data_IF_830293567187
#
_entry.id   IF_830293567187
#
_cell.length_a   1.000
_cell.length_b   1.000
_cell.length_c   1.000
_cell.angle_alpha   90.00
_cell.angle_beta   90.00
_cell.angle_gamma   90.00
#
_symmetry.space_group_name_H-M   'P 1'
#
loop_
_entity.id
_entity.type
_entity.pdbx_description
1 polymer ?
#
# COMPACT_ATOMS: atom_id res chain seq x y z
N UNK A 1 12.52 -17.96 -22.24
CA UNK A 1 13.51 -19.19 -21.81
C UNK A 1 13.68 -18.64 -19.97
N UNK A 2 13.36 -19.49 -19.29
CA UNK A 2 13.35 -19.59 -18.00
C UNK A 2 14.24 -18.70 -17.07
N UNK A 3 13.21 -17.94 -16.00
CA UNK A 3 13.05 -18.74 -15.18
C UNK A 3 11.57 -18.32 -14.00
N UNK A 4 10.95 -19.16 -13.64
CA UNK A 4 10.32 -18.91 -12.16
C UNK A 4 10.76 -18.25 -11.34
N UNK A 5 11.67 -17.09 -11.05
CA UNK A 5 11.99 -16.28 -10.01
C UNK A 5 12.11 -17.24 -8.57
N UNK A 6 11.02 -17.50 -8.15
CA UNK A 6 10.86 -17.99 -7.01
C UNK A 6 10.17 -20.12 -7.10
N UNK A 7 10.89 -20.19 -6.57
CA UNK A 7 11.11 -21.69 -6.51
C UNK A 7 10.20 -21.79 -5.21
N UNK A 8 10.45 -21.30 -4.10
CA UNK A 8 9.11 -21.76 -2.83
C UNK A 8 8.62 -20.23 -2.95
N UNK A 9 7.19 -20.48 -2.76
CA UNK A 9 6.17 -19.67 -2.56
C UNK A 9 5.57 -19.70 -1.16
N UNK A 10 5.25 -18.82 -0.08
CA UNK A 10 4.80 -18.93 1.12
C UNK A 10 3.42 -18.59 0.88
N UNK A 11 2.82 -20.09 1.13
CA UNK A 11 1.53 -20.24 1.27
C UNK A 11 1.10 -18.84 1.69
N UNK A 12 -0.43 -18.04 1.17
CA UNK A 12 -0.89 -17.31 1.87
C UNK A 12 -2.17 -17.64 2.84
N UNK A 13 -2.08 -16.77 4.25
CA UNK A 13 -3.17 -17.28 5.32
C UNK A 13 -3.60 -16.65 5.47
N UNK A 14 -5.16 -17.05 5.97
CA UNK A 14 -5.91 -15.93 6.30
C UNK A 14 -6.37 -15.49 7.41
N UNK A 15 -6.76 -14.05 7.22
CA UNK A 15 -6.68 -13.26 8.65
C UNK A 15 -8.01 -14.15 9.27
N UNK A 16 -7.90 -14.98 10.52
CA UNK A 16 -8.79 -15.44 11.15
C UNK A 16 -9.92 -14.46 12.06
N UNK A 17 -10.66 -15.42 12.35
CA UNK A 17 -11.46 -14.37 12.96
C UNK A 17 -11.14 -14.02 14.41
N UNK A 18 -10.02 -14.75 15.44
CA UNK A 18 -9.77 -14.31 16.45
C UNK A 18 -8.73 -13.16 16.45
N UNK A 19 -7.77 -13.49 15.42
CA UNK A 19 -6.91 -12.51 14.78
C UNK A 19 -7.67 -11.06 14.49
N UNK A 20 -8.64 -10.84 13.47
CA UNK A 20 -9.35 -9.78 13.17
C UNK A 20 -10.66 -9.46 14.36
N UNK A 21 -10.87 -9.56 15.07
CA UNK A 21 -10.97 -9.54 16.43
C UNK A 21 -9.95 -8.70 17.31
N UNK A 22 -9.25 -9.43 17.64
CA UNK A 22 -7.57 -9.01 18.06
C UNK A 22 -7.72 -7.51 17.57
N UNK A 23 -7.34 -7.63 16.11
CA UNK A 23 -6.68 -5.92 15.30
C UNK A 23 -8.55 -5.18 15.34
N UNK A 24 -9.10 -5.34 15.54
CA UNK A 24 -10.57 -4.49 15.85
C UNK A 24 -10.48 -4.05 17.58
N UNK A 25 -9.91 -4.78 18.32
CA UNK A 25 -9.92 -4.35 19.68
C UNK A 25 -8.97 -3.08 19.78
N UNK A 26 -7.48 -3.08 19.15
CA UNK A 26 -6.64 -2.77 19.02
C UNK A 26 -6.59 -1.55 17.75
N UNK A 27 -7.52 -0.95 17.43
CA UNK A 27 -7.96 -0.03 16.61
C UNK A 27 -7.09 -0.37 14.84
N UNK A 28 -6.99 -1.48 14.85
CA UNK A 28 -6.19 -1.88 13.32
C UNK A 28 -7.15 -1.84 12.34
N UNK A 29 -8.28 -2.45 12.64
CA UNK A 29 -9.45 -3.02 11.13
C UNK A 29 -10.33 -1.72 10.97
N UNK A 30 -10.28 -1.19 10.06
CA UNK A 30 -11.11 -0.20 9.45
C UNK A 30 -11.72 -0.20 8.57
N UNK A 31 -12.71 0.61 7.85
CA UNK A 31 -13.03 0.63 6.43
C UNK A 31 -12.13 1.94 5.71
N UNK A 32 -11.38 1.54 4.55
CA UNK A 32 -10.67 1.94 3.71
C UNK A 32 -11.18 2.91 2.51
N UNK A 33 -10.79 3.75 2.34
CA UNK A 33 -11.90 4.60 1.00
C UNK A 33 -11.13 3.70 -0.08
N UNK A 34 -10.26 2.92 -0.50
CA UNK A 34 -10.00 2.12 -2.02
C UNK A 34 -9.20 0.71 -1.69
N UNK A 35 -9.38 -0.22 -2.45
CA UNK A 35 -8.80 -1.45 -1.95
C UNK A 35 -7.95 -1.46 -2.94
N UNK A 36 -7.44 -3.05 -2.51
CA UNK A 36 -5.97 -3.41 -3.59
C UNK A 36 -7.10 -3.55 -5.28
N UNK A 37 -7.70 -4.19 -5.14
CA UNK A 37 -8.30 -4.87 -6.12
C UNK A 37 -9.44 -3.70 -7.12
N UNK A 38 -9.66 -2.48 -6.94
CA UNK A 38 -9.60 -1.21 -7.38
C UNK A 38 -8.25 -0.78 -8.16
N UNK A 39 -7.34 -0.67 -7.33
CA UNK A 39 -6.05 -0.26 -8.08
C UNK A 39 -5.16 -1.58 -9.27
N UNK A 40 -5.88 -2.45 -8.69
CA UNK A 40 -5.70 -3.38 -10.22
C UNK A 40 -6.25 -2.93 -11.27
N UNK A 41 -7.64 -1.82 -11.72
CA UNK A 41 -7.83 -1.41 -12.42
C UNK A 41 -7.30 -0.74 -13.57
N UNK A 42 -5.89 -0.75 -13.40
CA UNK A 42 -5.20 0.67 -14.09
C UNK A 42 -5.08 -0.08 -15.49
N UNK A 43 -4.98 0.77 -16.23
CA UNK A 43 -5.15 0.44 -17.82
C UNK A 43 -3.62 0.43 -18.47
N UNK A 44 -2.71 1.36 -18.40
CA UNK A 44 -1.66 0.93 -18.44
C UNK A 44 -0.25 0.84 -17.59
N UNK A 45 0.53 0.53 -18.20
CA UNK A 45 2.15 0.76 -16.86
C UNK A 45 2.96 0.74 -17.88
N UNK A 46 4.11 1.29 -17.57
CA UNK A 46 5.85 1.19 -17.54
C UNK A 46 6.67 0.76 -17.05
N UNK A 47 7.45 0.24 -17.37
CA UNK A 47 8.38 -0.26 -16.73
C UNK A 47 9.26 0.60 -16.23
N UNK A 48 9.71 0.32 -14.72
CA UNK A 48 10.59 1.23 -13.42
C UNK A 48 12.73 1.01 -13.47
N UNK A 49 13.08 1.50 -14.42
CA UNK A 49 14.74 1.68 -14.37
C UNK A 49 15.21 2.08 -13.53
N UNK A 50 15.95 1.73 -12.83
CA UNK A 50 17.44 2.16 -12.10
C UNK A 50 18.50 3.07 -12.58
N UNK A 51 18.92 3.90 -12.28
CA UNK A 51 20.10 4.58 -12.11
C UNK A 51 20.77 3.86 -13.63
N UNK A 52 21.18 2.87 -13.01
CA UNK A 52 21.87 2.37 -14.32
C UNK A 52 21.43 1.35 -15.49
N UNK A 53 20.30 1.50 -15.40
CA UNK A 53 18.98 1.27 -16.13
C UNK A 53 18.72 -0.51 -15.99
N UNK A 54 19.20 -0.99 -14.75
CA UNK A 54 18.73 -2.43 -14.34
C UNK A 54 16.81 -2.05 -13.95
N UNK A 55 16.00 -3.37 -14.45
CA UNK A 55 14.61 -3.34 -14.41
C UNK A 55 14.78 -3.55 -12.72
N UNK A 56 13.87 -2.51 -11.99
CA UNK A 56 13.29 -2.31 -10.39
C UNK A 56 12.41 -3.29 -10.12
N UNK A 57 11.93 -4.20 -11.21
CA UNK A 57 10.71 -5.04 -10.82
C UNK A 57 9.15 -4.25 -10.89
N UNK A 58 9.32 -2.92 -10.85
CA UNK A 58 8.21 -2.16 -10.48
C UNK A 58 8.05 -1.60 -11.81
N UNK A 59 6.70 -1.40 -12.37
CA UNK A 59 5.50 -0.39 -13.37
C UNK A 59 5.17 0.35 -12.40
N UNK A 60 5.15 1.57 -13.15
CA UNK A 60 5.05 2.98 -12.88
C UNK A 60 3.05 2.77 -13.67
N UNK A 61 1.76 2.84 -13.15
CA UNK A 61 0.48 2.54 -13.71
C UNK A 61 -0.19 3.62 -13.59
N UNK A 62 -1.18 3.48 -14.77
CA UNK A 62 -1.87 4.71 -15.20
C UNK A 62 -3.44 4.53 -15.14
N UNK A 63 -4.30 5.19 -14.86
CA UNK A 63 -5.37 5.18 -14.58
C UNK A 63 -6.40 5.71 -15.72
N UNK A 64 -7.33 5.06 -15.95
CA UNK A 64 -8.56 5.94 -16.96
C UNK A 64 -8.46 7.45 -15.90
N UNK A 65 -8.56 8.35 -17.07
CA UNK A 65 -8.51 10.12 -16.39
C UNK A 65 -9.98 9.83 -15.47
N UNK A 66 -11.52 9.38 -16.26
CA UNK A 66 -12.31 9.82 -15.27
C UNK A 66 -12.17 8.86 -13.62
N UNK A 67 -11.42 7.99 -13.27
CA UNK A 67 -10.97 7.43 -12.49
C UNK A 67 -9.65 7.82 -11.61
N UNK A 68 -9.22 8.39 -12.14
CA UNK A 68 -7.66 9.07 -11.78
C UNK A 68 -7.82 9.61 -10.35
N UNK A 69 -9.07 11.02 -10.50
CA UNK A 69 -9.37 11.85 -9.46
C UNK A 69 -10.13 11.35 -7.98
N UNK A 70 -10.57 10.19 -8.45
CA UNK A 70 -11.82 9.83 -7.47
C UNK A 70 -10.20 8.37 -6.62
N UNK A 71 -9.47 7.85 -7.10
CA UNK A 71 -7.95 6.96 -7.08
C UNK A 71 -7.07 7.80 -6.08
N UNK A 72 -6.91 8.91 -6.60
CA UNK A 72 -6.03 9.83 -6.04
C UNK A 72 -6.22 10.62 -5.01
N UNK A 73 -7.64 10.88 -4.53
CA UNK A 73 -8.52 11.48 -3.50
C UNK A 73 -8.55 10.65 -2.09
N UNK A 74 -8.67 9.09 -2.74
CA UNK A 74 -9.29 7.91 -1.95
C UNK A 74 -7.68 7.60 -1.17
N UNK A 75 -6.53 7.23 -2.19
CA UNK A 75 -5.16 7.54 -1.58
C UNK A 75 -4.69 8.73 -0.95
N UNK A 76 -5.19 10.25 -1.35
CA UNK A 76 -4.78 10.93 0.32
C UNK A 76 -6.00 10.77 1.21
N UNK A 77 -7.02 10.36 1.35
CA UNK A 77 -7.71 9.82 2.74
C UNK A 77 -6.93 8.79 3.54
N UNK A 78 -6.80 7.44 2.52
CA UNK A 78 -5.56 6.23 3.12
C UNK A 78 -4.82 7.28 4.34
N UNK A 79 -3.88 8.29 3.37
CA UNK A 79 -2.34 8.68 4.46
C UNK A 79 -3.06 9.36 5.34
N UNK A 80 -4.39 10.19 5.33
CA UNK A 80 -4.66 11.08 6.01
C UNK A 80 -5.05 10.04 7.71
N UNK A 81 -5.68 9.07 6.95
CA UNK A 81 -6.12 7.83 7.89
C UNK A 81 -5.21 7.38 8.87
N UNK A 82 -4.28 6.89 8.09
CA UNK A 82 -2.64 6.50 8.92
C UNK A 82 -1.81 7.56 9.06
N UNK A 83 -1.72 8.74 9.11
CA UNK A 83 -0.94 9.37 9.66
C UNK A 83 -0.90 10.51 10.12
N UNK A 84 -2.59 10.98 10.21
CA UNK A 84 -3.26 12.72 10.50
C UNK A 84 -4.68 11.73 11.50
N UNK A 85 -5.37 12.64 11.74
CA UNK A 85 -6.25 12.49 12.74
C UNK A 85 -7.60 12.04 11.70
N UNK A 86 -7.43 11.61 10.46
CA UNK A 86 -8.34 11.11 9.24
C UNK A 86 -9.18 12.79 9.03
N UNK A 87 -8.38 14.06 9.24
CA UNK A 87 -9.09 15.26 8.93
C UNK A 87 -8.52 15.13 7.28
N UNK A 88 -9.96 15.70 6.32
CA UNK A 88 -9.70 15.98 5.11
C UNK A 88 -9.13 17.67 4.34
N UNK A 89 -8.52 18.29 5.77
CA UNK A 89 -7.70 19.63 5.92
C UNK A 89 -6.54 19.53 5.31
N UNK A 90 -6.17 18.32 5.43
CA UNK A 90 -4.53 18.31 4.76
C UNK A 90 -4.60 17.70 3.28
N UNK A 91 -5.61 17.32 2.51
CA UNK A 91 -5.79 16.91 1.32
C UNK A 91 -5.60 17.98 0.28
N UNK A 92 -5.85 18.77 0.02
CA UNK A 92 -5.55 20.37 -0.73
C UNK A 92 -3.62 20.08 -1.37
N UNK A 93 -2.85 19.63 0.27
CA UNK A 93 -1.84 20.05 0.12
C UNK A 93 -0.83 18.58 -0.29
N UNK A 94 -2.20 17.62 -0.63
CA UNK A 94 -1.41 15.86 -0.88
C UNK A 94 -1.18 16.14 -2.08
N UNK A 95 -0.01 15.37 -2.89
CA UNK A 95 0.03 15.01 -3.76
C UNK A 95 0.62 13.74 -4.59
N UNK A 96 -0.56 12.87 -4.91
CA UNK A 96 0.16 11.48 -5.77
C UNK A 96 1.08 11.70 -6.38
N UNK A 97 2.50 11.44 -5.99
CA UNK A 97 3.30 11.15 -7.16
C UNK A 97 3.46 10.48 -7.96
N UNK A 98 3.18 8.91 -7.73
CA UNK A 98 3.69 8.17 -8.44
C UNK A 98 2.64 6.54 -8.02
N UNK A 99 1.93 6.07 -8.59
CA UNK A 99 1.44 4.76 -8.21
C UNK A 99 2.14 3.59 -8.85
N UNK A 100 2.93 2.75 -8.23
CA UNK A 100 3.70 1.86 -8.57
C UNK A 100 3.12 0.31 -8.48
N UNK A 101 3.07 -0.20 -9.15
CA UNK A 101 2.86 -2.07 -8.96
C UNK A 101 4.06 -3.02 -9.05
N UNK A 102 4.18 -3.80 -8.04
CA UNK A 102 5.63 -4.42 -7.74
C UNK A 102 4.95 -5.98 -8.93
N UNK A 103 5.90 -6.26 -10.15
CA UNK A 103 4.98 -7.37 -10.45
C UNK A 103 6.16 -8.37 -10.28
N UNK A 104 6.64 -8.45 -8.86
CA UNK A 104 7.27 -9.41 -8.31
C UNK A 104 6.82 -10.01 -6.61
N UNK A 105 7.53 -11.15 -6.25
CA UNK A 105 6.42 -11.17 -5.26
C UNK A 105 5.59 -12.02 -4.87
N UNK A 106 5.06 -12.56 -3.73
CA UNK A 106 3.75 -13.38 -3.18
C UNK A 106 2.22 -12.32 -3.44
N UNK A 107 2.20 -11.33 -2.74
CA UNK A 107 1.44 -10.21 -2.40
C UNK A 107 1.52 -9.24 -3.48
N UNK A 108 2.40 -9.11 -4.67
CA UNK A 108 2.31 -8.15 -5.43
C UNK A 108 1.80 -6.65 -5.12
N UNK A 109 2.84 -6.13 -4.13
CA UNK A 109 2.28 -4.15 -3.47
C UNK A 109 2.13 -3.31 -4.51
N UNK A 110 1.34 -2.93 -4.13
CA UNK A 110 1.01 -1.53 -4.66
C UNK A 110 1.96 -0.54 -3.82
N UNK A 111 2.77 0.22 -4.28
CA UNK A 111 4.10 1.37 -3.59
C UNK A 111 2.84 2.93 -4.02
N UNK A 112 2.90 3.77 -3.08
CA UNK A 112 2.07 4.85 -3.39
C UNK A 112 2.75 6.04 -2.93
N UNK A 113 3.41 6.82 -3.45
CA UNK A 113 4.51 8.28 -3.36
C UNK A 113 3.50 9.01 -2.94
N UNK A 114 2.85 9.68 -1.83
CA UNK A 114 2.18 10.63 -1.42
C UNK A 114 3.16 12.03 -0.34
N UNK A 115 3.43 13.16 -1.39
CA UNK A 115 3.82 14.34 -1.32
C UNK A 115 3.12 15.22 -0.73
N UNK A 116 3.54 16.41 0.18
CA UNK A 116 3.27 17.21 1.26
C UNK A 116 3.68 18.07 0.49
N UNK A 117 2.93 19.19 -1.02
CA UNK A 117 3.59 20.10 -1.38
C UNK A 117 3.71 21.57 -0.83
N UNK A 118 3.58 21.57 0.51
CA UNK A 118 3.96 22.52 1.52
C UNK A 118 5.45 22.48 2.02
N UNK A 119 6.00 21.15 2.06
CA UNK A 119 7.62 21.32 2.26
C UNK A 119 8.29 19.95 1.60
N UNK A 120 7.57 19.61 0.69
CA UNK A 120 7.90 18.84 -0.55
C UNK A 120 8.46 17.38 0.40
N UNK A 121 8.13 17.35 1.42
CA UNK A 121 8.03 15.53 2.56
C UNK A 121 7.27 14.78 1.14
N UNK A 122 8.32 13.77 1.42
CA UNK A 122 7.26 12.35 1.01
C UNK A 122 7.48 11.30 1.60
N UNK A 123 6.35 10.56 1.51
CA UNK A 123 6.07 9.27 2.36
C UNK A 123 5.17 8.13 0.96
N UNK A 124 5.88 7.20 1.32
CA UNK A 124 5.43 5.32 0.58
C UNK A 124 4.68 4.74 1.55
N UNK A 125 3.30 4.55 1.14
CA UNK A 125 2.78 3.74 1.60
C UNK A 125 2.09 2.54 0.62
N UNK A 126 2.10 1.41 1.48
CA UNK A 126 2.47 -0.12 1.00
C UNK A 126 0.75 -0.58 0.98
N UNK A 127 0.45 -0.74 0.01
CA UNK A 127 -1.32 -1.46 -0.24
C UNK A 127 -1.47 -2.64 -0.43
N UNK A 128 -1.14 -3.74 0.71
CA UNK A 128 -0.51 -5.10 0.00
C UNK A 128 -2.46 -6.20 0.49
N UNK A 129 -2.21 -7.02 -0.24
CA UNK A 129 -3.00 -8.23 0.09
C UNK A 129 -3.25 -8.91 1.72
N UNK A 130 -4.02 -8.49 2.49
CA UNK A 130 -3.62 -9.13 3.68
C UNK A 130 -3.56 -10.37 3.49
N UNK A 131 -2.28 -10.72 4.74
CA UNK A 131 -1.72 -12.01 4.91
C UNK A 131 -1.84 -12.54 6.77
N UNK A 132 -2.06 -13.35 7.19
CA UNK A 132 -1.93 -13.32 8.45
C UNK A 132 -0.73 -13.43 9.29
N UNK A 133 0.37 -13.91 8.86
CA UNK A 133 1.76 -13.95 9.24
C UNK A 133 2.20 -12.40 8.31
N UNK A 134 1.83 -11.72 7.50
CA UNK A 134 2.15 -10.03 7.65
C UNK A 134 1.82 -9.58 8.86
N UNK A 135 0.71 -9.13 9.05
CA UNK A 135 -0.02 -9.02 10.34
C UNK A 135 0.93 -9.56 11.94
N UNK A 136 1.04 -10.73 11.95
CA UNK A 136 1.65 -11.26 12.72
C UNK A 136 2.48 -10.27 13.44
N UNK A 137 3.62 -10.58 12.32
CA UNK A 137 5.17 -9.44 11.93
C UNK A 137 4.94 -8.15 12.01
N UNK A 138 3.73 -7.16 11.57
CA UNK A 138 3.43 -5.90 11.49
C UNK A 138 3.73 -5.49 13.42
N UNK A 139 2.48 -6.66 14.11
CA UNK A 139 1.92 -6.73 15.52
C UNK A 139 3.46 -6.68 16.24
N UNK A 140 3.66 -7.86 16.18
CA UNK A 140 5.45 -7.96 16.63
C UNK A 140 6.63 -6.79 17.07
N UNK A 141 6.26 -6.43 15.50
CA UNK A 141 7.48 -4.98 15.57
C UNK A 141 6.74 -3.99 16.21
N UNK A 142 5.26 -3.84 16.02
CA UNK A 142 4.83 -2.76 16.63
C UNK A 142 5.02 -2.52 17.86
N UNK A 143 4.79 -3.69 18.45
CA UNK A 143 5.02 -4.35 20.28
C UNK A 143 6.29 -3.78 20.90
N UNK A 144 7.69 -4.55 19.40
CA UNK A 144 8.30 -4.45 20.50
C UNK A 144 9.70 -3.55 19.95
N UNK A 145 9.42 -3.04 18.87
CA UNK A 145 10.33 -2.02 18.03
C UNK A 145 10.04 -0.43 18.85
N UNK A 146 11.01 0.22 19.24
CA UNK A 146 11.60 1.28 19.45
C UNK A 146 10.64 2.75 18.51
N UNK A 147 10.61 2.23 16.88
CA UNK A 147 10.05 2.77 16.06
C UNK A 147 8.43 2.35 15.65
N UNK A 148 7.33 3.11 15.67
CA UNK A 148 6.35 2.83 15.57
C UNK A 148 5.96 2.66 13.69
N UNK A 149 5.70 1.16 13.63
CA UNK A 149 4.91 0.98 12.72
C UNK A 149 3.67 1.72 12.57
N UNK A 150 3.03 1.97 11.34
CA UNK A 150 1.66 2.63 11.32
C UNK A 150 1.22 1.41 10.18
N UNK A 151 0.49 0.34 10.94
CA UNK A 151 -0.41 0.03 9.44
C UNK A 151 -1.68 -0.36 9.75
N UNK A 152 -3.15 -0.62 8.84
CA UNK A 152 -4.01 -0.80 9.17
C UNK A 152 -4.88 -1.93 8.21
N UNK A 153 -5.45 -2.76 8.52
CA UNK A 153 -6.07 -3.84 7.54
C UNK A 153 -7.99 -3.53 7.66
N UNK A 154 -8.34 -3.97 6.54
CA UNK A 154 -9.59 -4.25 5.87
C UNK A 154 -10.18 -5.47 5.84
N UNK A 155 -11.43 -5.59 6.46
CA UNK A 155 -11.91 -6.75 6.69
C UNK A 155 -12.13 -7.58 5.50
#
# INVERSE_FOLDING_TARGET
>A
MNEKLISKKKPAYPVTKSLSDYLTAHGRNIKIPIYYDDLLRFQGAVEIYDKDGNDTLWLSTYFAEHEREEIELSLKRMYTILHSDGSDTILPYLNIDSIDFCTFGNSKPFRIKVRNILNDNYIFLYIKKADASRVYGLELEHLLSPNHINFLIHK
#
